data_IF_248345305389
#
_entry.id   IF_248345305389
#
_cell.length_a   1.000
_cell.length_b   1.000
_cell.length_c   1.000
_cell.angle_alpha   90.00
_cell.angle_beta   90.00
_cell.angle_gamma   90.00
#
_symmetry.space_group_name_H-M   'P 1'
#
loop_
_entity.id
_entity.type
_entity.pdbx_description
1 polymer ?
#
# COMPACT_ATOMS: atom_id res chain seq x y z
N UNK A 1 -24.17 4.02 4.29
CA UNK A 1 -23.03 3.27 4.05
C UNK A 1 -23.23 2.36 4.15
N UNK A 2 -22.39 1.12 3.40
CA UNK A 2 -21.85 0.04 2.95
C UNK A 2 -20.70 -0.52 3.19
N UNK A 3 -20.73 -2.08 2.96
CA UNK A 3 -19.25 -2.54 3.08
C UNK A 3 -18.36 -2.21 2.45
N UNK A 4 -17.33 -2.32 2.84
CA UNK A 4 -16.30 -2.01 1.82
C UNK A 4 -14.96 -2.94 1.62
N UNK A 5 -15.13 -3.96 0.38
CA UNK A 5 -14.10 -5.30 0.67
C UNK A 5 -12.84 -5.31 -0.09
N UNK A 6 -11.87 -5.32 1.21
CA UNK A 6 -10.40 -5.53 0.30
C UNK A 6 -10.27 -6.97 -0.34
N UNK A 7 -9.80 -7.40 -1.44
CA UNK A 7 -9.38 -8.09 -2.26
C UNK A 7 -7.73 -8.00 -2.43
N UNK A 8 -7.27 -9.36 -2.42
CA UNK A 8 -6.33 -9.89 -2.97
C UNK A 8 -6.51 -10.65 -4.59
N UNK A 9 -5.81 -10.21 -5.38
CA UNK A 9 -5.62 -11.28 -6.74
C UNK A 9 -4.29 -12.06 -6.83
N UNK A 10 -4.21 -13.08 -7.22
CA UNK A 10 -2.92 -13.75 -7.86
C UNK A 10 -2.40 -13.07 -8.58
N UNK A 11 -1.14 -12.70 -8.80
CA UNK A 11 -0.28 -12.45 -9.47
C UNK A 11 0.80 -13.75 -9.72
N UNK A 12 1.54 -14.37 -8.55
CA UNK A 12 2.59 -15.27 -8.48
C UNK A 12 2.63 -16.07 -7.18
N UNK A 13 3.51 -16.98 -7.07
CA UNK A 13 3.63 -17.22 -5.49
C UNK A 13 4.53 -16.13 -4.58
N UNK A 14 4.28 -14.82 -5.19
CA UNK A 14 5.13 -14.32 -3.79
C UNK A 14 4.62 -12.47 -3.70
N UNK A 15 3.81 -12.94 -5.20
CA UNK A 15 3.19 -11.35 -5.10
C UNK A 15 1.59 -11.35 -5.46
N UNK A 16 0.31 -10.28 -4.86
CA UNK A 16 -0.56 -10.09 -5.01
C UNK A 16 -1.02 -8.91 -5.67
N UNK A 17 -1.80 -8.78 -6.30
CA UNK A 17 -2.43 -7.55 -6.66
C UNK A 17 -3.58 -7.22 -5.63
N UNK A 18 -3.69 -5.91 -5.18
CA UNK A 18 -5.14 -5.62 -4.32
C UNK A 18 -6.08 -4.71 -4.79
N UNK A 19 -7.49 -5.05 -4.93
CA UNK A 19 -8.25 -3.95 -5.39
C UNK A 19 -9.89 -4.01 -4.64
N UNK A 20 -10.50 -3.43 -4.48
CA UNK A 20 -11.63 -3.13 -3.72
C UNK A 20 -12.99 -2.94 -4.72
N UNK A 21 -13.99 -3.55 -3.67
CA UNK A 21 -15.45 -3.59 -4.09
C UNK A 21 -16.56 -3.27 -2.99
N UNK A 22 -17.33 -3.08 -2.65
CA UNK A 22 -18.36 -2.39 -1.83
C UNK A 22 -19.97 -3.68 -2.16
N UNK A 23 -20.35 -3.61 -0.96
CA UNK A 23 -22.05 -4.38 -1.02
C UNK A 23 -22.94 -3.79 -1.64
N UNK A 24 -22.48 -1.85 -2.17
CA UNK A 24 -23.71 -1.39 -3.12
C UNK A 24 -22.84 -1.42 -4.67
N UNK A 25 -22.51 -2.42 -4.79
CA UNK A 25 -21.96 -2.88 -6.09
C UNK A 25 -21.38 -2.51 -6.68
N UNK A 26 -20.45 -1.32 -5.98
CA UNK A 26 -19.16 -0.49 -6.91
C UNK A 26 -17.80 -1.15 -6.63
N UNK A 27 -17.06 -1.12 -7.71
CA UNK A 27 -15.38 -1.85 -8.10
C UNK A 27 -14.86 -0.70 -8.68
N UNK A 28 -13.25 -0.72 -7.85
CA UNK A 28 -12.63 0.13 -7.98
C UNK A 28 -11.30 -1.33 -8.61
N UNK A 29 -10.73 -1.22 -9.67
CA UNK A 29 -9.98 -1.74 -10.24
C UNK A 29 -8.47 -1.43 -9.30
N UNK A 30 -7.50 -2.32 -9.37
CA UNK A 30 -6.02 -1.30 -9.41
C UNK A 30 -5.81 -1.81 -10.79
N UNK A 31 -4.22 -1.26 -10.89
CA UNK A 31 -3.65 -0.96 -12.45
C UNK A 31 -3.28 -2.67 -12.69
N UNK A 32 -3.03 -3.65 -12.19
CA UNK A 32 -3.23 -5.21 -12.79
C UNK A 32 -4.83 -6.01 -12.57
N UNK A 33 -6.02 -5.02 -12.77
CA UNK A 33 -7.53 -5.67 -12.90
C UNK A 33 -7.65 -5.44 -11.63
N UNK A 34 -8.76 -6.65 -11.84
CA UNK A 34 -9.68 -7.08 -11.28
C UNK A 34 -10.14 -8.82 -10.80
N UNK A 35 -9.09 -9.01 -11.09
CA UNK A 35 -9.98 -11.05 -11.56
C UNK A 35 -9.64 -12.27 -10.46
N UNK A 36 -10.50 -12.74 -9.91
CA UNK A 36 -10.18 -13.61 -9.32
C UNK A 36 -9.62 -13.85 -8.17
N UNK A 37 -9.48 -12.57 -7.25
CA UNK A 37 -9.07 -12.41 -5.91
C UNK A 37 -9.83 -13.36 -4.95
N UNK A 38 -8.87 -13.91 -3.69
CA UNK A 38 -9.93 -13.89 -2.29
C UNK A 38 -10.10 -12.66 -1.75
N UNK A 39 -11.25 -12.90 -1.24
CA UNK A 39 -11.30 -11.77 0.47
C UNK A 39 -9.96 -11.76 1.47
N UNK A 40 -9.81 -10.40 1.88
CA UNK A 40 -8.74 -10.50 2.95
C UNK A 40 -9.12 -9.44 3.88
N UNK A 41 -10.10 -8.79 3.92
CA UNK A 41 -10.70 -8.03 4.56
C UNK A 41 -12.03 -6.91 4.38
N UNK A 42 -12.71 -6.58 5.36
CA UNK A 42 -13.80 -5.90 5.11
C UNK A 42 -14.40 -4.93 6.25
N UNK A 43 -14.75 -3.89 5.60
CA UNK A 43 -15.42 -2.62 7.39
C UNK A 43 -16.17 -1.74 6.87
N UNK A 44 -17.34 -1.00 7.51
CA UNK A 44 -18.35 -0.39 7.07
C UNK A 44 -17.35 1.02 6.81
N UNK A 45 -18.10 1.43 5.62
CA UNK A 45 -17.23 2.91 5.04
C UNK A 45 -18.25 3.66 4.07
N UNK A 46 -18.18 4.59 3.59
CA UNK A 46 -18.87 5.22 2.56
C UNK A 46 -18.71 5.31 1.04
N UNK A 47 -19.56 4.54 0.37
CA UNK A 47 -18.68 4.24 -1.31
C UNK A 47 -18.42 5.64 -1.94
N UNK A 48 -19.33 6.11 -1.77
CA UNK A 48 -18.96 7.45 -2.41
C UNK A 48 -17.92 8.52 -1.85
N UNK A 49 -17.18 8.38 -0.75
CA UNK A 49 -15.73 8.39 -0.47
C UNK A 49 -14.76 7.75 -0.88
N UNK A 50 -14.86 6.63 -1.01
CA UNK A 50 -14.43 5.36 -1.72
C UNK A 50 -13.74 5.75 -3.34
N UNK A 51 -15.06 6.22 -3.93
CA UNK A 51 -15.03 6.26 -5.20
C UNK A 51 -14.79 7.83 -5.46
N UNK A 52 -14.52 9.36 -4.36
CA UNK A 52 -14.42 10.20 -4.83
C UNK A 52 -12.35 10.10 -4.20
N UNK A 53 -12.01 9.21 -3.37
CA UNK A 53 -10.62 9.14 -3.41
C UNK A 53 -10.17 7.65 -4.19
N UNK A 54 -10.71 7.18 -5.11
CA UNK A 54 -10.72 6.13 -6.31
C UNK A 54 -9.77 6.76 -7.42
N UNK A 55 -10.23 8.40 -7.38
CA UNK A 55 -10.09 9.48 -8.50
C UNK A 55 -8.69 9.57 -8.94
N UNK A 56 -8.05 9.38 -10.01
CA UNK A 56 -8.32 9.23 -11.10
C UNK A 56 -8.64 7.67 -11.96
N UNK A 57 -9.12 7.07 -12.08
CA UNK A 57 -9.42 5.35 -13.05
C UNK A 57 -9.18 4.20 -11.94
N UNK A 58 -9.07 4.63 -10.45
CA UNK A 58 -9.52 3.76 -9.58
C UNK A 58 -7.67 3.59 -9.09
N UNK A 59 -6.71 4.50 -9.84
CA UNK A 59 -5.02 4.56 -9.11
C UNK A 59 -4.97 5.41 -7.74
N UNK A 60 -6.12 5.98 -7.15
CA UNK A 60 -6.00 7.10 -6.18
C UNK A 60 -5.14 8.18 -5.87
N UNK A 61 -4.30 8.57 -7.06
CA UNK A 61 -3.19 9.45 -7.01
C UNK A 61 -2.09 8.39 -6.65
N UNK A 62 -1.88 7.36 -7.16
CA UNK A 62 -0.87 6.73 -7.28
C UNK A 62 -0.05 6.86 -8.67
N UNK A 63 1.45 6.92 -8.63
CA UNK A 63 1.73 6.70 -9.71
C UNK A 63 2.35 5.21 -10.06
N UNK A 64 1.92 4.29 -10.28
CA UNK A 64 2.47 3.27 -10.57
C UNK A 64 4.28 3.34 -10.30
N UNK A 65 4.64 2.37 -9.49
CA UNK A 65 6.37 1.72 -8.98
C UNK A 65 7.32 2.92 -8.45
N UNK A 66 6.44 4.38 -8.77
CA UNK A 66 7.08 5.74 -8.46
C UNK A 66 6.64 5.52 -7.25
N UNK A 67 5.24 6.13 -6.76
CA UNK A 67 4.59 6.72 -5.48
C UNK A 67 3.59 5.72 -4.76
N UNK A 68 3.71 4.35 -5.16
CA UNK A 68 3.34 3.20 -4.70
C UNK A 68 3.06 2.17 -6.18
N UNK A 69 2.17 0.92 -5.24
CA UNK A 69 1.54 0.32 -6.42
C UNK A 69 0.07 -0.65 -5.95
N UNK A 70 -0.53 -1.13 -6.30
CA UNK A 70 -1.77 -2.01 -6.13
C UNK A 70 -2.40 -1.66 -4.78
N UNK A 71 -1.48 -1.93 -3.57
CA UNK A 71 -1.49 -2.11 -2.31
C UNK A 71 -1.96 -0.54 -1.86
N UNK A 72 -1.03 0.60 -2.14
CA UNK A 72 -1.44 1.96 -1.54
C UNK A 72 -2.44 2.11 -2.37
N UNK A 73 -2.86 1.94 -3.48
CA UNK A 73 -3.91 2.75 -4.25
C UNK A 73 -5.29 1.63 -3.63
N UNK A 74 -5.83 0.47 -3.13
CA UNK A 74 -6.50 0.00 -2.64
C UNK A 74 -6.68 0.33 -1.20
N UNK A 75 -5.46 0.14 -0.39
CA UNK A 75 -5.69 1.31 1.31
C UNK A 75 -6.15 2.78 1.10
N UNK A 76 -5.92 3.24 0.07
CA UNK A 76 -6.13 4.57 -0.03
C UNK A 76 -8.00 4.80 -0.21
N UNK A 77 -8.43 3.81 -1.50
CA UNK A 77 -9.63 3.67 -1.54
C UNK A 77 -10.53 2.73 -0.01
N UNK A 78 -9.79 2.48 0.63
CA UNK A 78 -10.50 1.64 2.03
C UNK A 78 -10.11 2.75 2.96
N UNK A 79 -9.76 3.78 3.40
CA UNK A 79 -9.42 4.54 4.01
C UNK A 79 -10.81 4.95 4.71
N UNK A 80 -12.45 5.16 4.10
CA UNK A 80 -13.36 5.62 5.33
C UNK A 80 -13.62 4.30 6.16
N UNK A 81 -13.29 3.08 5.17
CA UNK A 81 -13.66 1.31 5.90
C UNK A 81 -12.60 1.26 7.14
N UNK A 82 -11.58 1.84 7.35
CA UNK A 82 -10.54 1.92 8.17
C UNK A 82 -10.08 0.25 8.22
N UNK A 83 -9.61 -0.24 6.48
CA UNK A 83 -9.22 -1.79 6.28
C UNK A 83 -7.97 -1.09 5.77
N UNK A 84 -7.34 -2.39 6.08
CA UNK A 84 -6.01 -2.47 5.08
C UNK A 84 -5.63 -3.72 4.23
N UNK A 85 -5.06 -4.16 3.02
CA UNK A 85 -4.88 -5.20 2.08
C UNK A 85 -3.69 -5.74 3.19
N UNK A 86 -3.72 -5.71 3.92
CA UNK A 86 -2.25 -6.47 5.07
C UNK A 86 -2.09 -7.59 4.53
N UNK A 87 -3.15 -8.51 4.88
CA UNK A 87 -3.18 -9.49 4.26
C UNK A 87 -2.53 -10.11 2.79
N UNK A 88 -2.49 -9.19 2.02
CA UNK A 88 -1.36 -9.53 0.99
C UNK A 88 -0.31 -9.94 0.57
N UNK A 89 0.09 -10.70 0.05
CA UNK A 89 1.68 -11.18 -0.22
C UNK A 89 1.99 -10.03 -0.85
N UNK A 90 3.56 -9.96 -0.52
CA UNK A 90 4.49 -8.43 -0.45
C UNK A 90 3.93 -7.14 0.18
N UNK A 91 2.59 -7.39 0.75
CA UNK A 91 2.29 -6.21 1.73
C UNK A 91 3.11 -5.44 2.25
N UNK A 92 3.89 -6.15 3.28
CA UNK A 92 4.71 -5.86 4.03
C UNK A 92 6.05 -4.82 3.49
N UNK A 93 6.76 -5.90 2.52
CA UNK A 93 8.06 -4.98 1.46
C UNK A 93 7.43 -3.55 0.70
N UNK A 94 6.15 -3.89 0.09
CA UNK A 94 5.77 -2.64 -0.45
C UNK A 94 5.25 -1.29 0.56
N UNK A 95 5.41 -1.69 2.35
CA UNK A 95 4.89 -0.60 3.32
C UNK A 95 6.49 -0.52 2.90
N UNK A 96 7.45 -0.86 3.12
CA UNK A 96 8.98 -0.60 3.59
C UNK A 96 8.88 0.03 2.63
N UNK A 97 9.20 0.70 1.47
CA UNK A 97 9.19 1.31 -0.02
C UNK A 97 8.28 2.24 -0.03
N UNK A 98 7.23 2.17 -0.03
CA UNK A 98 5.81 3.40 -0.43
C UNK A 98 5.20 3.91 1.05
N UNK A 99 5.32 3.03 2.13
CA UNK A 99 4.11 3.18 3.17
C UNK A 99 3.24 2.62 2.87
N UNK A 100 1.82 2.70 3.50
CA UNK A 100 0.64 2.38 3.86
C UNK A 100 -0.59 2.74 2.70
N UNK A 101 0.06 4.36 2.58
CA UNK A 101 -0.81 5.23 1.51
C UNK A 101 -0.06 5.56 0.24
N UNK A 102 1.25 5.27 0.68
CA UNK A 102 1.78 5.98 -1.15
C UNK A 102 2.86 6.99 -0.60
N UNK A 103 4.12 6.48 -1.22
CA UNK A 103 5.42 7.38 -1.09
C UNK A 103 5.23 8.47 -0.20
N UNK A 104 5.45 9.30 1.00
CA UNK A 104 5.24 10.39 1.99
C UNK A 104 6.86 10.75 1.07
N UNK A 105 6.15 11.46 0.10
CA UNK A 105 7.23 13.13 -0.19
C UNK A 105 6.51 14.49 0.21
N UNK A 106 6.81 15.40 0.62
CA UNK A 106 5.58 16.21 1.44
C UNK A 106 5.01 16.83 0.29
N UNK A 107 5.01 16.69 -1.05
CA UNK A 107 3.54 16.81 -2.17
C UNK A 107 2.69 15.92 -1.98
N UNK A 108 3.15 15.13 -2.18
CA UNK A 108 2.39 13.39 -2.38
C UNK A 108 1.59 13.80 -0.43
N UNK A 109 2.04 13.46 0.24
CA UNK A 109 1.20 13.26 1.41
C UNK A 109 0.42 14.60 1.91
N UNK A 110 0.74 15.86 1.61
CA UNK A 110 -0.02 17.14 1.48
C UNK A 110 -1.46 16.37 0.73
N UNK A 111 -0.93 16.28 -0.54
CA UNK A 111 -2.32 16.57 -1.67
C UNK A 111 -3.25 15.24 -1.18
N UNK A 112 -2.39 13.84 -0.57
CA UNK A 112 -3.77 12.83 -0.10
C UNK A 112 -4.31 13.23 1.39
N UNK A 113 -3.29 13.81 1.95
CA UNK A 113 -4.59 14.50 3.14
C UNK A 113 -5.66 15.91 2.63
N UNK A 114 -5.11 16.45 1.51
CA UNK A 114 -6.07 17.41 1.37
C UNK A 114 -7.24 16.68 0.02
N UNK A 115 -7.15 15.53 -0.22
CA UNK A 115 -7.96 14.50 -0.65
C UNK A 115 -9.30 13.95 0.05
N UNK A 116 -8.49 13.13 1.22
CA UNK A 116 -9.28 12.27 2.23
C UNK A 116 -10.03 13.64 2.77
N UNK A 117 -9.98 15.29 3.11
CA UNK A 117 -10.56 16.15 3.58
C UNK A 117 -12.00 16.74 2.41
N UNK A 118 -11.35 17.14 1.38
CA UNK A 118 -12.18 16.98 0.35
C UNK A 118 -13.29 15.86 -0.26
N UNK A 119 -12.74 14.54 -0.28
CA UNK A 119 -13.75 13.37 -0.75
C UNK A 119 -14.64 13.65 0.59
N UNK A 120 -14.26 13.79 2.09
CA UNK A 120 -14.94 13.55 3.56
C UNK A 120 -16.13 14.37 3.61
N UNK A 121 -15.97 15.66 3.28
CA UNK A 121 -16.71 16.76 3.15
C UNK A 121 -17.59 16.83 2.15
N UNK A 122 -17.79 16.08 0.81
CA UNK A 122 -18.50 15.81 -0.27
C UNK A 122 -19.86 14.92 -0.15
N UNK A 123 -19.70 14.02 1.31
CA UNK A 123 -20.41 13.49 1.64
C UNK A 123 -21.56 13.84 2.66
N UNK A 124 -21.50 14.69 2.97
CA UNK A 124 -22.64 15.84 4.02
C UNK A 124 -24.17 16.35 3.00
N UNK A 125 -23.66 16.19 1.64
CA UNK A 125 -24.63 16.41 0.86
C UNK A 125 -25.22 15.89 -0.41
N UNK A 126 -25.43 14.13 -0.20
CA UNK A 126 -25.69 13.76 -1.38
C UNK A 126 -25.83 12.17 -1.18
N UNK A 127 -26.82 11.64 0.67
CA UNK A 127 -27.06 10.40 0.48
C UNK A 127 -28.28 10.38 -0.27
N UNK A 128 -28.41 9.35 -1.32
CA UNK A 128 -29.18 8.73 -2.22
C UNK A 128 -29.08 7.58 -2.53
N UNK A 129 -29.93 6.80 -1.76
CA UNK A 129 -30.06 5.10 -2.32
C UNK A 129 -29.59 4.31 -3.21
N UNK A 130 -29.01 3.65 -3.30
CA UNK A 130 -28.88 2.84 -4.52
C UNK A 130 -28.80 0.96 -3.72
N UNK A 131 -29.64 0.40 -3.80
CA UNK A 131 -29.64 -1.18 -3.26
C UNK A 131 -29.11 -2.12 -4.19
N UNK A 132 -28.03 -2.88 -4.50
CA UNK A 132 -27.46 -3.58 -5.04
C UNK A 132 -27.16 -4.80 -4.19
N UNK A 133 -27.68 -6.48 -4.41
CA UNK A 133 -27.58 -7.55 -3.53
C UNK A 133 -26.08 -8.09 -4.63
N UNK A 134 -25.09 -8.43 -3.95
CA UNK A 134 -23.99 -9.10 -4.17
C UNK A 134 -24.37 -10.66 -3.67
N UNK A 135 -24.40 -11.46 -4.60
CA UNK A 135 -24.84 -13.12 -4.35
C UNK A 135 -23.31 -13.81 -4.10
N UNK A 136 -21.92 -13.17 -3.87
CA UNK A 136 -20.84 -14.00 -3.34
C UNK A 136 -20.47 -13.51 -1.89
N UNK A 137 -19.57 -14.83 -1.69
CA UNK A 137 -19.04 -14.89 -0.01
C UNK A 137 -18.90 -13.77 0.27
N UNK A 138 -19.17 -13.38 1.70
CA UNK A 138 -19.26 -12.24 2.13
C UNK A 138 -17.85 -12.54 2.88
N UNK A 139 -16.58 -11.51 2.56
CA UNK A 139 -15.77 -11.47 3.24
C UNK A 139 -15.30 -11.82 4.72
N UNK A 140 -14.46 -12.30 5.00
CA UNK A 140 -14.98 -12.70 6.67
C UNK A 140 -14.15 -10.89 7.59
N UNK A 141 -14.45 -11.10 8.61
CA UNK A 141 -14.42 -9.87 9.50
C UNK A 141 -13.06 -9.51 9.29
N UNK A 142 -12.19 -8.28 10.03
CA UNK A 142 -11.15 -8.20 9.35
C UNK A 142 -10.46 -8.62 11.17
N UNK A 143 -8.98 -9.30 10.95
CA UNK A 143 -8.98 -9.63 12.82
C UNK A 143 -8.49 -8.53 13.46
N UNK A 144 -8.92 -8.67 14.57
CA UNK A 144 -8.95 -7.67 15.71
C UNK A 144 -7.29 -6.90 15.48
N UNK A 145 -6.37 -7.41 15.37
CA UNK A 145 -5.15 -7.25 15.05
C UNK A 145 -4.80 -6.30 14.30
N UNK A 146 -5.85 -6.39 12.70
CA UNK A 146 -5.00 -6.00 11.94
C UNK A 146 -6.01 -4.33 11.83
N UNK A 147 -6.62 -4.83 12.47
CA UNK A 147 -8.12 -3.52 13.05
C UNK A 147 -7.17 -2.29 13.76
N UNK A 148 -6.44 -3.19 14.44
CA UNK A 148 -5.52 -2.33 15.03
C UNK A 148 -4.34 -1.46 14.79
N UNK A 149 -3.68 -1.89 13.90
CA UNK A 149 -2.41 -1.97 13.38
C UNK A 149 -3.17 -0.67 12.17
N UNK A 150 -4.33 -0.75 11.57
CA UNK A 150 -4.76 0.07 10.60
C UNK A 150 -5.09 1.29 10.87
N UNK A 151 -6.09 1.29 12.49
CA UNK A 151 -6.09 2.54 13.18
C UNK A 151 -4.97 3.24 13.63
N UNK A 152 -3.78 2.47 14.14
CA UNK A 152 -2.55 2.96 14.02
C UNK A 152 -1.70 3.92 13.37
N UNK A 153 -1.93 3.04 12.11
CA UNK A 153 -1.38 3.82 11.12
C UNK A 153 -2.66 5.32 10.70
N UNK A 154 -3.87 4.86 10.20
CA UNK A 154 -4.64 6.55 10.49
C UNK A 154 -4.30 7.37 11.12
N UNK A 155 -4.16 7.24 12.20
CA UNK A 155 -3.98 7.80 13.41
C UNK A 155 -2.64 8.79 13.33
N UNK A 156 -1.22 7.76 13.04
CA UNK A 156 -0.30 8.48 12.43
C UNK A 156 -0.16 9.30 11.11
N UNK A 157 -1.07 9.43 10.22
CA UNK A 157 -1.29 9.70 9.19
C UNK A 157 -2.26 11.47 9.23
N UNK A 158 -3.32 11.19 10.36
CA UNK A 158 -3.93 12.27 10.62
C UNK A 158 -3.18 13.51 11.49
N UNK A 159 -1.90 12.97 12.59
CA UNK A 159 -1.13 13.47 13.14
C UNK A 159 0.15 13.90 12.15
N UNK A 160 0.41 13.34 11.34
CA UNK A 160 1.28 14.02 10.60
C UNK A 160 1.48 15.03 10.20
N UNK A 161 0.71 16.07 10.30
CA UNK A 161 1.35 17.35 10.79
C UNK A 161 2.48 18.27 9.45
N UNK A 162 3.28 18.26 10.16
CA UNK A 162 4.53 19.31 10.65
C UNK A 162 6.09 18.30 10.46
N UNK A 163 5.43 16.81 10.54
CA UNK A 163 6.82 16.22 10.33
C UNK A 163 7.41 15.53 8.99
N UNK A 164 8.89 15.36 8.64
CA UNK A 164 9.29 15.33 7.30
C UNK A 164 8.88 14.05 6.57
N UNK A 165 8.49 13.77 5.40
CA UNK A 165 8.34 12.61 5.02
C UNK A 165 8.69 11.38 5.62
N UNK A 166 10.10 11.53 5.27
CA UNK A 166 11.17 10.17 5.62
C UNK A 166 10.82 10.23 7.13
N UNK A 167 10.01 10.70 8.32
CA UNK A 167 10.19 10.59 9.52
C UNK A 167 8.76 9.53 9.78
N UNK A 168 7.82 10.23 8.96
CA UNK A 168 6.76 9.55 8.42
C UNK A 168 6.54 7.74 8.41
N UNK A 169 7.40 7.68 7.18
CA UNK A 169 7.76 6.42 6.65
C UNK A 169 8.31 5.43 7.79
N UNK A 170 9.32 6.20 8.75
CA UNK A 170 10.13 5.70 9.74
C UNK A 170 9.12 4.85 10.71
N UNK A 171 8.18 5.98 11.18
CA UNK A 171 7.26 5.36 11.93
C UNK A 171 6.41 4.56 11.75
N UNK A 172 5.64 4.50 10.46
CA UNK A 172 5.34 3.13 10.00
C UNK A 172 5.61 2.30 9.65
N UNK A 173 7.21 2.46 9.39
CA UNK A 173 8.01 0.91 9.86
C UNK A 173 7.97 0.16 10.92
N UNK A 174 7.91 0.99 11.94
CA UNK A 174 7.77 1.00 13.15
C UNK A 174 6.76 -0.19 13.78
N UNK A 175 5.34 0.43 13.40
CA UNK A 175 4.25 0.38 13.71
C UNK A 175 4.40 -1.04 12.47
N UNK A 176 4.71 -1.63 11.45
CA UNK A 176 4.83 -2.40 10.79
C UNK A 176 5.33 -3.48 11.38
N UNK A 177 6.49 -3.21 11.95
CA UNK A 177 7.78 -3.93 12.43
C UNK A 177 6.85 -4.67 13.86
N UNK A 178 6.27 -3.69 15.08
CA UNK A 178 5.45 -3.92 15.84
C UNK A 178 4.57 -5.18 15.71
N UNK A 179 3.96 -4.91 14.48
CA UNK A 179 2.66 -5.56 14.34
C UNK A 179 2.96 -7.03 13.67
N UNK A 180 4.02 -7.08 12.79
CA UNK A 180 4.91 -8.54 12.56
C UNK A 180 5.21 -9.22 13.39
N UNK A 181 6.29 -8.58 14.21
CA UNK A 181 7.27 -9.36 15.27
C UNK A 181 6.94 -8.43 16.42
N UNK A 182 6.43 -8.58 16.88
CA UNK A 182 5.96 -8.26 18.23
C UNK A 182 6.82 -8.61 19.38
N UNK A 183 7.29 -7.29 20.18
CA UNK A 183 8.27 -7.68 21.28
C UNK A 183 9.51 -7.64 20.46
N UNK A 184 10.04 -7.04 19.45
CA UNK A 184 11.00 -6.95 19.05
C UNK A 184 11.51 -5.47 19.36
N UNK A 185 12.56 -6.01 20.04
CA UNK A 185 13.00 -4.55 20.75
C UNK A 185 13.20 -3.05 19.58
N UNK A 186 13.33 -2.43 20.35
CA UNK A 186 13.71 -0.96 19.78
C UNK A 186 15.08 -0.38 18.41
N UNK A 187 15.83 -1.18 19.03
CA UNK A 187 17.25 -1.75 18.29
C UNK A 187 17.43 -2.31 16.81
N UNK A 188 16.50 -2.64 16.80
CA UNK A 188 15.86 -3.58 15.58
C UNK A 188 15.36 -2.51 14.59
N UNK A 189 14.79 -2.21 15.12
CA UNK A 189 13.39 -0.79 14.37
C UNK A 189 14.47 -0.37 13.84
N UNK A 190 15.33 0.59 14.74
CA UNK A 190 16.48 1.75 14.01
C UNK A 190 17.05 0.97 13.01
N UNK A 191 17.90 -0.34 13.30
CA UNK A 191 18.59 -0.52 11.99
C UNK A 191 17.99 -0.94 10.85
N UNK A 192 16.41 -1.45 11.00
CA UNK A 192 15.68 -1.68 9.60
C UNK A 192 15.33 -0.32 9.45
N UNK A 193 14.78 0.79 9.97
CA UNK A 193 15.12 1.91 9.35
C UNK A 193 16.28 2.88 8.78
N UNK A 194 17.69 2.28 9.16
CA UNK A 194 18.99 2.71 8.47
C UNK A 194 18.56 2.38 7.27
N UNK A 195 18.65 0.36 7.04
CA UNK A 195 18.47 -0.20 5.56
C UNK A 195 17.61 0.76 4.60
N UNK A 196 16.38 1.26 5.64
CA UNK A 196 15.31 1.48 4.30
C UNK A 196 15.49 3.45 4.29
N UNK A 197 15.99 3.83 4.74
CA UNK A 197 16.94 5.33 4.29
C UNK A 197 17.73 5.54 3.38
N UNK A 198 18.61 3.95 3.19
CA UNK A 198 19.48 4.14 2.38
C UNK A 198 18.59 3.60 0.77
N UNK A 199 17.92 2.18 0.79
CA UNK A 199 17.27 2.08 -0.45
C UNK A 199 16.41 3.77 -1.19
N UNK A 200 16.01 4.23 0.15
CA UNK A 200 14.96 5.13 -0.40
C UNK A 200 15.83 6.36 -1.42
N UNK A 201 16.72 6.53 -0.77
CA UNK A 201 17.64 7.39 -0.97
C UNK A 201 18.43 7.22 -2.57
N UNK A 202 18.67 5.78 -2.98
CA UNK A 202 19.09 5.56 -4.26
C UNK A 202 17.70 5.14 -5.06
N UNK A 203 16.79 5.09 -4.27
CA UNK A 203 15.19 5.05 -5.24
C UNK A 203 14.74 6.26 -5.69
N UNK A 204 15.59 7.48 -5.05
CA UNK A 204 15.05 8.53 -5.42
C UNK A 204 15.89 9.52 -6.50
N UNK A 205 17.19 8.58 -6.76
CA UNK A 205 17.74 8.74 -7.85
C UNK A 205 17.57 8.01 -9.03
N UNK A 206 16.86 6.73 -9.15
CA UNK A 206 15.80 6.46 -9.98
C UNK A 206 14.18 6.99 -10.27
N UNK A 207 14.04 7.69 -9.92
CA UNK A 207 13.13 8.07 -9.66
C UNK A 207 13.14 9.80 -10.26
N UNK A 208 14.42 10.48 -9.93
CA UNK A 208 14.78 11.00 -10.56
C UNK A 208 15.26 11.21 -12.38
N UNK A 209 15.65 9.72 -12.38
CA UNK A 209 16.04 10.03 -13.76
C UNK A 209 14.78 9.29 -14.69
N UNK A 210 13.60 8.43 -14.10
CA UNK A 210 12.41 8.12 -14.77
C UNK A 210 11.81 9.80 -14.54
N UNK A 211 11.46 10.95 -13.84
CA UNK A 211 10.81 11.87 -14.16
C UNK A 211 11.36 12.42 -15.36
N UNK A 212 13.28 12.75 -15.30
CA UNK A 212 13.82 13.49 -16.51
C UNK A 212 13.47 12.52 -18.04
N UNK A 213 12.91 11.31 -17.84
CA UNK A 213 12.56 11.15 -19.24
C UNK A 213 13.89 10.74 -19.89
N UNK A 214 14.94 10.08 -19.37
CA UNK A 214 16.15 9.28 -19.21
C UNK A 214 16.24 7.66 -19.38
N UNK A 215 15.47 7.15 -18.92
CA UNK A 215 14.70 5.57 -19.11
C UNK A 215 13.23 5.46 -19.09
N UNK A 216 12.58 4.87 -19.95
CA UNK A 216 11.37 4.56 -19.66
C UNK A 216 11.19 3.36 -18.42
N UNK A 217 9.45 2.84 -18.35
CA UNK A 217 8.90 2.89 -17.04
C UNK A 217 9.41 1.25 -17.03
N UNK A 218 9.60 0.43 -18.07
CA UNK A 218 10.21 -1.09 -17.81
C UNK A 218 11.31 -0.83 -17.24
N UNK A 219 12.60 0.12 -17.73
CA UNK A 219 13.92 -0.45 -17.21
C UNK A 219 13.50 0.10 -16.29
N UNK A 220 12.77 0.97 -15.57
CA UNK A 220 13.27 1.69 -14.48
C UNK A 220 12.35 0.85 -13.37
N UNK A 221 11.65 0.08 -13.89
CA UNK A 221 11.13 -1.08 -12.76
C UNK A 221 11.52 -2.07 -12.85
N UNK A 222 12.58 -2.59 -13.51
CA UNK A 222 14.17 -3.74 -13.55
C UNK A 222 14.70 -3.28 -12.43
N UNK A 223 15.23 -1.96 -12.72
CA UNK A 223 16.21 -1.08 -11.61
C UNK A 223 15.98 -0.98 -10.75
N UNK A 224 14.84 -0.65 -9.92
CA UNK A 224 14.21 -0.37 -8.61
C UNK A 224 13.63 -1.93 -8.05
N UNK A 225 13.52 -2.70 -9.38
CA UNK A 225 13.31 -4.14 -8.62
C UNK A 225 15.07 -5.06 -8.25
N UNK A 226 16.03 -4.33 -8.69
CA UNK A 226 17.52 -5.05 -8.39
C UNK A 226 18.26 -3.99 -7.20
N UNK A 227 17.70 -2.92 -6.92
CA UNK A 227 17.49 -2.72 -5.60
C UNK A 227 16.69 -3.04 -4.45
N UNK A 228 15.61 -3.30 -4.47
CA UNK A 228 14.60 -3.94 -3.48
C UNK A 228 15.41 -5.33 -2.60
N UNK A 229 15.69 -6.23 -4.07
CA UNK A 229 16.20 -7.48 -3.43
C UNK A 229 17.95 -7.26 -3.32
N UNK A 230 18.46 -6.49 -3.36
CA UNK A 230 19.80 -5.95 -2.77
C UNK A 230 19.81 -5.87 -1.79
N UNK A 231 18.64 -4.79 -0.95
CA UNK A 231 18.30 -4.61 0.43
C UNK A 231 17.29 -5.55 0.76
N UNK A 232 16.93 -6.51 0.68
CA UNK A 232 15.99 -8.05 0.90
C UNK A 232 17.55 -8.55 1.20
N UNK A 233 18.19 -8.84 0.91
CA UNK A 233 19.60 -9.86 1.47
C UNK A 233 20.21 -8.80 2.51
N UNK A 234 20.35 -7.49 2.70
CA UNK A 234 20.66 -6.81 3.68
C UNK A 234 19.85 -7.10 5.19
N UNK A 235 18.46 -7.31 4.91
CA UNK A 235 17.60 -7.45 5.69
C UNK A 235 17.53 -8.88 5.97
N UNK A 236 18.15 -10.12 5.52
CA UNK A 236 17.99 -11.32 5.12
C UNK A 236 19.08 -11.26 6.59
N UNK A 237 20.76 -10.75 5.99
CA UNK A 237 21.63 -10.80 7.03
C UNK A 237 21.36 -9.88 8.66
N UNK A 238 20.93 -9.24 8.41
CA UNK A 238 20.59 -8.51 9.83
C UNK A 238 18.95 -9.37 10.80
N UNK A 239 18.59 -9.65 10.17
CA UNK A 239 16.71 -10.19 10.50
C UNK A 239 17.09 -11.72 11.14
N UNK A 240 18.22 -12.23 10.09
CA UNK A 240 18.28 -13.88 9.90
C UNK A 240 17.09 -14.93 9.63
N UNK A 241 16.55 -15.62 9.11
CA UNK A 241 15.82 -16.45 8.05
C UNK A 241 14.56 -16.21 8.55
N UNK A 242 14.46 -16.30 10.35
CA UNK A 242 13.25 -16.78 10.96
C UNK A 242 12.37 -15.20 10.86
N UNK A 243 13.27 -14.39 11.12
CA UNK A 243 12.61 -12.68 10.81
C UNK A 243 12.20 -12.57 10.17
N UNK A 244 13.08 -12.86 8.94
CA UNK A 244 12.96 -12.28 7.51
C UNK A 244 11.89 -12.76 6.66
N UNK A 245 11.48 -14.52 6.90
CA UNK A 245 10.19 -14.73 6.64
C UNK A 245 9.32 -14.73 7.17
N UNK A 246 8.99 -13.98 8.63
CA UNK A 246 7.98 -13.27 9.13
C UNK A 246 7.41 -12.17 9.22
N UNK A 247 8.52 -11.44 8.18
CA UNK A 247 8.29 -9.98 7.84
C UNK A 247 7.80 -9.52 6.81
N UNK A 248 9.01 -10.31 5.72
CA UNK A 248 8.82 -10.57 4.57
C UNK A 248 7.64 -11.77 3.96
N UNK A 249 7.13 -13.02 4.08
CA UNK A 249 6.58 -13.70 3.74
C UNK A 249 7.72 -14.73 2.46
N UNK A 250 8.71 -14.08 2.26
CA UNK A 250 9.67 -14.99 1.30
C UNK A 250 10.58 -15.29 2.02
N UNK A 251 11.05 -16.59 1.50
CA UNK A 251 12.45 -17.56 1.76
C UNK A 251 13.35 -16.69 1.59
N UNK A 252 14.44 -17.11 2.27
CA UNK A 252 16.33 -16.99 1.91
C UNK A 252 16.11 -17.24 0.68
N UNK A 253 17.05 -16.08 -0.74
CA UNK A 253 17.13 -16.37 -1.66
C UNK A 253 15.99 -16.17 -2.57
N UNK A 254 14.63 -16.26 -2.40
CA UNK A 254 13.92 -15.87 -3.30
C UNK A 254 13.37 -14.27 -3.78
N UNK A 255 13.75 -13.82 -5.34
CA UNK A 255 13.72 -12.71 -5.61
C UNK A 255 12.03 -12.37 -5.37
N UNK A 256 11.77 -11.16 -4.87
CA UNK A 256 10.18 -10.10 -5.61
C UNK A 256 10.44 -9.01 -5.90
N UNK A 257 10.28 -8.80 -7.50
CA UNK A 257 9.94 -8.10 -8.66
C UNK A 257 8.76 -6.99 -8.14
N UNK A 258 8.92 -6.50 -7.06
CA UNK A 258 7.76 -5.51 -6.82
C UNK A 258 6.85 -4.65 -7.56
N UNK A 259 7.60 -4.44 -8.50
CA UNK A 259 7.24 -3.45 -9.70
C UNK A 259 7.03 -3.81 -11.17
N UNK A 260 5.95 -4.33 -11.11
CA UNK A 260 5.82 -5.13 -12.55
C UNK A 260 5.63 -3.95 -13.42
N UNK A 261 7.30 -4.39 -14.87
CA UNK A 261 7.54 -3.73 -15.53
C UNK A 261 6.85 -3.24 -16.66
N UNK A 262 5.49 -3.99 -17.09
CA UNK A 262 4.36 -4.17 -18.03
C UNK A 262 3.42 -2.65 -17.61
N UNK A 263 3.34 -2.55 -16.10
CA UNK A 263 2.25 -1.82 -15.26
C UNK A 263 3.41 -0.61 -14.99
N UNK A 264 4.44 -0.49 -15.02
CA UNK A 264 5.17 0.58 -15.04
C UNK A 264 5.23 1.30 -16.27
N UNK A 265 5.62 0.57 -17.59
CA UNK A 265 5.39 1.02 -18.81
C UNK A 265 4.31 1.77 -19.41
N UNK A 266 3.28 0.77 -18.94
CA UNK A 266 1.53 1.34 -19.17
C UNK A 266 1.92 3.10 -18.75
N UNK A 267 1.96 3.41 -17.21
CA UNK A 267 1.90 4.51 -16.43
C UNK A 267 2.60 5.53 -16.50
N UNK A 268 4.45 5.27 -17.21
CA UNK A 268 5.00 6.59 -17.84
C UNK A 268 4.74 6.72 -19.44
N UNK A 269 3.88 5.85 -20.56
CA UNK A 269 3.92 6.51 -21.64
C UNK A 269 3.74 7.96 -21.74
#
# INVERSE_FOLDING_TARGET
MAELYAWASYMNPLMEHAYVTSSAGHRWPCFGGTDRGRPIGSGLGHPEVAQCLSLPDSEAGINYGLTGVCHQAANRILWPAKVLVSQARSYNLSVMIYGAYGTPNETAERKWRERIGQCSAAQDKSASQISFTWDGDNPPAVPSADQEYAEKLIRLHLQAGERGPVELLARETALLIDYRLPGTGSQLVRTVQDIQRELLAEKETLDKVLLRKHVGGEKYAAEVNDLINQELAQFLELLGAQYYEQLFGLKPGERCDLVVPEIAAESFR
#
